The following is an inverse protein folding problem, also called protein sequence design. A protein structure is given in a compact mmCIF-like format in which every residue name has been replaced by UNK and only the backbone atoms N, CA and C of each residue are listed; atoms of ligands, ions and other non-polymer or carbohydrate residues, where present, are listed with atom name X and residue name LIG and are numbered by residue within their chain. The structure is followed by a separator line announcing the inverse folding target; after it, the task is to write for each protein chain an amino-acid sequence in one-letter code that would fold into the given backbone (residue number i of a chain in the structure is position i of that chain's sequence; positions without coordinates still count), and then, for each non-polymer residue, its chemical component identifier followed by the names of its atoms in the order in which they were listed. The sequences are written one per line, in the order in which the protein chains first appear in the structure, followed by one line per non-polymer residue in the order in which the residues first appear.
data_IF_824755786009
#
_entry.id   IF_824755786009
#
_cell.length_a   1.000
_cell.length_b   1.000
_cell.length_c   1.000
_cell.angle_alpha   90.00
_cell.angle_beta   90.00
_cell.angle_gamma   90.00
#
_symmetry.space_group_name_H-M   'P 1'
#
loop_
_entity.id
_entity.type
_entity.pdbx_description
1 polymer ?
#
# COMPACT_ATOMS: atom_id res chain seq x y z
N UNK A 1 -43.52 -69.03 30.18
CA UNK A 1 -42.96 -69.66 31.57
C UNK A 1 -42.06 -68.58 31.75
N UNK A 2 -42.34 -67.51 32.43
CA UNK A 2 -41.42 -66.49 33.56
C UNK A 2 -40.20 -66.06 33.16
N UNK A 3 -40.04 -64.47 32.45
CA UNK A 3 -39.79 -63.46 33.58
C UNK A 3 -38.78 -63.78 34.33
N UNK A 4 -37.69 -62.41 34.09
CA UNK A 4 -36.94 -61.57 35.05
C UNK A 4 -36.16 -60.83 33.93
N UNK A 5 -36.22 -59.45 33.84
CA UNK A 5 -36.23 -58.04 34.39
C UNK A 5 -34.82 -58.50 35.50
N UNK A 6 -34.12 -57.47 34.96
CA UNK A 6 -33.28 -56.67 35.66
C UNK A 6 -32.39 -55.44 35.44
N UNK A 7 -32.31 -55.06 35.73
CA UNK A 7 -31.61 -53.67 36.52
C UNK A 7 -30.91 -52.65 35.35
N UNK A 8 -31.09 -51.83 34.38
CA UNK A 8 -30.24 -50.43 34.24
C UNK A 8 -29.91 -49.72 34.99
N UNK A 9 -28.09 -50.19 35.84
CA UNK A 9 -27.55 -48.81 36.47
C UNK A 9 -27.56 -47.14 36.35
N UNK A 10 -27.57 -46.00 36.79
CA UNK A 10 -27.49 -45.24 35.98
C UNK A 10 -25.55 -44.42 35.47
N UNK A 11 -25.56 -43.75 34.85
CA UNK A 11 -24.61 -43.72 33.97
C UNK A 11 -23.98 -41.92 34.64
N UNK A 12 -22.82 -42.19 35.28
CA UNK A 12 -22.36 -40.59 35.96
C UNK A 12 -22.40 -39.25 34.78
N UNK A 13 -23.12 -38.76 34.79
CA UNK A 13 -22.62 -37.42 33.94
C UNK A 13 -21.69 -36.28 34.39
N UNK A 14 -20.48 -37.19 34.02
CA UNK A 14 -19.60 -36.00 34.44
C UNK A 14 -19.21 -34.81 33.50
N UNK A 15 -19.89 -33.50 33.81
CA UNK A 15 -19.85 -32.45 33.28
C UNK A 15 -18.53 -32.03 33.38
N UNK A 16 -17.05 -31.67 32.74
CA UNK A 16 -16.41 -31.41 33.05
C UNK A 16 -15.94 -29.67 32.74
N UNK A 17 -16.35 -29.17 33.68
CA UNK A 17 -16.47 -27.59 34.20
C UNK A 17 -14.97 -27.19 33.20
N UNK A 18 -15.40 -26.30 32.26
CA UNK A 18 -14.01 -25.59 31.57
C UNK A 18 -13.96 -24.27 32.36
N UNK A 19 -12.60 -24.72 32.82
CA UNK A 19 -12.57 -23.41 34.14
C UNK A 19 -11.88 -22.22 33.32
N UNK A 20 -12.83 -21.48 32.36
CA UNK A 20 -11.84 -20.24 32.13
C UNK A 20 -11.47 -19.65 33.42
N UNK A 21 -10.20 -19.71 33.24
CA UNK A 21 -9.35 -18.28 34.06
C UNK A 21 -9.32 -16.92 33.08
N UNK A 22 -10.65 -16.12 34.29
CA UNK A 22 -10.48 -15.06 33.94
C UNK A 22 -9.39 -14.03 34.23
N UNK A 23 -8.75 -13.76 33.21
CA UNK A 23 -7.40 -12.31 33.67
C UNK A 23 -8.03 -11.27 34.52
N UNK A 24 -7.07 -10.67 35.42
CA UNK A 24 -7.85 -9.92 35.92
C UNK A 24 -8.22 -8.09 35.08
N UNK A 25 -8.60 -7.36 35.91
CA UNK A 25 -9.30 -6.65 34.61
C UNK A 25 -8.65 -5.57 34.55
N UNK A 26 -7.19 -5.07 35.17
CA UNK A 26 -6.00 -4.50 35.29
C UNK A 26 -5.61 -5.20 33.39
N UNK A 27 -5.32 -6.09 33.52
CA UNK A 27 -4.20 -6.92 32.40
C UNK A 27 -5.39 -6.71 31.16
N UNK A 28 -6.87 -6.60 31.67
CA UNK A 28 -7.29 -6.82 30.24
C UNK A 28 -7.17 -5.62 29.58
N UNK A 29 -7.15 -4.18 30.34
CA UNK A 29 -7.20 -2.88 30.11
C UNK A 29 -5.89 -2.66 29.36
N UNK A 30 -4.28 -3.08 29.44
CA UNK A 30 -3.13 -3.06 29.54
C UNK A 30 -3.58 -3.92 27.92
N UNK A 31 -4.15 -4.86 27.60
CA UNK A 31 -4.01 -5.60 26.35
C UNK A 31 -4.72 -5.01 25.64
N UNK A 32 -6.24 -4.11 26.50
CA UNK A 32 -6.63 -3.53 25.05
C UNK A 32 -6.50 -1.73 24.80
N UNK A 33 -5.75 -1.59 25.61
CA UNK A 33 -4.82 -0.18 25.22
C UNK A 33 -3.72 -0.26 24.36
N UNK A 34 -3.07 -1.49 24.47
CA UNK A 34 -2.24 -1.47 23.56
C UNK A 34 -2.02 -2.34 21.91
N UNK A 35 -3.74 -2.86 21.94
CA UNK A 35 -4.11 -2.80 20.94
C UNK A 35 -5.02 -2.08 19.88
N UNK A 36 -5.50 -0.99 20.99
CA UNK A 36 -6.11 -0.16 20.14
C UNK A 36 -4.84 1.18 20.25
N UNK A 37 -3.51 1.47 20.71
CA UNK A 37 -2.52 1.56 20.35
C UNK A 37 -1.60 1.47 19.38
N UNK A 38 -2.19 -0.18 18.82
CA UNK A 38 -1.49 -0.48 17.47
C UNK A 38 -2.71 -0.37 16.25
N UNK A 39 -3.94 -0.43 16.40
CA UNK A 39 -4.77 -0.42 15.47
C UNK A 39 -5.07 1.07 14.47
N UNK A 40 -4.26 0.69 13.48
CA UNK A 40 -4.77 1.79 12.09
C UNK A 40 -3.52 2.66 11.82
N UNK A 41 -2.47 3.33 12.86
CA UNK A 41 -2.23 4.61 12.70
C UNK A 41 -1.23 4.57 11.72
N UNK A 42 -1.20 6.21 10.95
CA UNK A 42 -0.31 5.51 9.84
C UNK A 42 0.97 6.94 10.23
N UNK A 43 1.85 6.19 10.55
CA UNK A 43 3.20 7.43 10.62
C UNK A 43 3.72 8.01 9.99
N UNK A 44 3.63 9.41 9.66
CA UNK A 44 4.30 10.65 9.00
C UNK A 44 5.63 10.78 9.44
N UNK A 45 7.21 10.69 8.19
CA UNK A 45 7.99 10.90 8.67
C UNK A 45 8.05 12.23 7.22
N UNK A 46 8.92 12.95 7.83
CA UNK A 46 9.55 14.36 7.54
C UNK A 46 10.91 14.06 6.67
N UNK A 47 11.12 14.58 5.59
CA UNK A 47 12.71 15.15 5.39
C UNK A 47 13.01 13.69 4.55
N UNK A 48 12.19 12.83 3.83
CA UNK A 48 12.35 11.23 3.08
C UNK A 48 13.06 11.59 1.64
N UNK A 49 13.38 10.58 0.98
CA UNK A 49 14.26 10.88 -0.37
C UNK A 49 13.63 9.47 -0.79
N UNK A 50 13.19 9.65 -2.01
CA UNK A 50 12.49 8.40 -3.08
C UNK A 50 14.21 8.57 -3.94
N UNK A 51 14.41 7.46 -4.72
CA UNK A 51 15.08 7.36 -5.20
C UNK A 51 14.82 5.86 -6.01
N UNK A 52 14.93 6.07 -7.22
CA UNK A 52 13.94 4.89 -8.06
C UNK A 52 15.78 4.67 -9.38
N UNK A 53 16.16 4.20 -9.93
CA UNK A 53 16.86 3.59 -11.24
C UNK A 53 16.20 2.98 -12.19
N UNK A 54 16.75 3.47 -13.80
CA UNK A 54 16.15 2.81 -14.62
C UNK A 54 14.76 2.84 -14.84
N UNK A 55 14.28 4.11 -14.45
CA UNK A 55 12.42 3.98 -14.41
C UNK A 55 11.75 4.23 -15.82
N UNK A 56 11.35 3.36 -16.75
CA UNK A 56 10.34 3.60 -17.12
C UNK A 56 9.42 4.03 -16.92
N UNK A 57 9.06 4.94 -17.69
CA UNK A 57 7.21 6.06 -17.13
C UNK A 57 6.55 5.85 -18.63
N UNK A 58 5.37 5.63 -17.81
CA UNK A 58 4.11 6.27 -18.96
C UNK A 58 2.77 7.42 -19.04
N UNK A 59 2.94 7.95 -19.05
CA UNK A 59 1.70 8.93 -18.76
C UNK A 59 0.78 8.48 -19.24
N UNK A 60 -0.24 8.38 -18.24
CA UNK A 60 -1.89 8.21 -18.58
C UNK A 60 -3.10 8.80 -18.75
N UNK A 61 -3.92 8.68 -19.63
CA UNK A 61 -4.89 9.62 -19.81
C UNK A 61 -6.05 9.11 -19.21
N UNK A 62 -7.11 10.05 -19.47
CA UNK A 62 -8.48 9.99 -18.72
C UNK A 62 -9.41 8.16 -19.16
N UNK A 63 -9.36 8.24 -20.68
CA UNK A 63 -9.58 7.08 -21.08
C UNK A 63 -8.88 5.95 -21.06
N UNK A 64 -7.28 5.82 -20.63
CA UNK A 64 -6.60 4.59 -20.08
C UNK A 64 -7.62 4.19 -18.54
N UNK A 65 -8.41 5.16 -18.24
CA UNK A 65 -7.78 4.39 -16.67
C UNK A 65 -9.22 2.90 -16.32
N UNK A 66 -9.88 2.66 -17.62
CA UNK A 66 -10.53 1.51 -17.64
C UNK A 66 -9.34 0.12 -17.75
N UNK A 67 -8.19 0.64 -18.29
CA UNK A 67 -7.64 -0.39 -18.90
C UNK A 67 -5.39 -0.76 -18.22
N UNK A 68 -6.15 0.40 -17.29
CA UNK A 68 -4.45 0.28 -16.21
C UNK A 68 -4.07 -0.97 -16.10
N UNK A 69 -4.35 -2.02 -15.69
CA UNK A 69 -3.78 -3.56 -15.23
C UNK A 69 -3.06 -4.25 -16.99
N UNK A 70 -4.28 -3.69 -18.31
CA UNK A 70 -3.44 -3.80 -19.06
C UNK A 70 -2.57 -3.00 -19.95
N UNK A 71 -1.87 -1.89 -19.24
CA UNK A 71 -1.01 -1.14 -19.39
C UNK A 71 -0.21 -1.37 -18.71
N UNK A 72 0.27 -1.67 -17.51
CA UNK A 72 0.93 -2.27 -16.56
C UNK A 72 1.69 -3.87 -17.31
N UNK A 73 0.70 -4.56 -18.02
CA UNK A 73 1.56 -5.83 -18.26
C UNK A 73 1.84 -5.31 -19.70
N UNK A 74 1.65 -3.96 -20.49
CA UNK A 74 2.46 -3.87 -21.84
C UNK A 74 3.08 -3.31 -21.28
N UNK A 75 3.67 -2.24 -20.23
CA UNK A 75 5.04 -1.83 -19.88
C UNK A 75 5.96 -2.99 -19.29
N UNK A 76 5.65 -4.24 -18.55
CA UNK A 76 6.34 -5.10 -18.23
C UNK A 76 7.02 -6.10 -19.57
N UNK A 77 5.99 -6.15 -20.47
CA UNK A 77 6.21 -6.79 -21.63
C UNK A 77 7.01 -5.79 -22.57
N UNK A 78 7.55 -4.77 -22.44
CA UNK A 78 8.20 -3.73 -23.57
C UNK A 78 9.32 -3.77 -22.67
N UNK A 79 9.19 -4.02 -21.34
CA UNK A 79 10.56 -3.93 -20.87
C UNK A 79 11.72 -5.50 -21.15
N UNK A 80 10.93 -6.65 -20.98
CA UNK A 80 11.12 -7.73 -21.05
C UNK A 80 11.43 -8.23 -22.73
N UNK A 81 10.80 -7.08 -23.71
CA UNK A 81 11.26 -7.30 -25.42
C UNK A 81 12.54 -7.09 -25.07
N UNK A 82 12.98 -6.16 -24.52
CA UNK A 82 14.05 -5.55 -24.68
C UNK A 82 15.30 -6.03 -24.29
N UNK A 83 15.52 -7.26 -23.84
CA UNK A 83 16.16 -8.22 -22.69
C UNK A 83 17.04 -7.72 -20.90
N UNK A 84 15.32 -6.70 -20.83
CA UNK A 84 15.21 -6.45 -19.67
C UNK A 84 14.75 -7.06 -18.74
N UNK A 85 14.78 -6.97 -17.05
CA UNK A 85 13.49 -7.09 -16.32
C UNK A 85 12.90 -6.12 -15.53
N UNK A 86 11.74 -6.58 -15.33
CA UNK A 86 10.88 -5.43 -14.63
C UNK A 86 11.29 -5.81 -13.05
N UNK A 87 11.80 -4.39 -12.21
CA UNK A 87 12.43 -5.43 -10.69
C UNK A 87 11.48 -4.28 -10.01
N UNK A 88 11.22 -4.18 -8.40
CA UNK A 88 10.33 -3.41 -7.62
C UNK A 88 9.14 -3.23 -7.69
N UNK A 89 8.36 -2.42 -6.89
CA UNK A 89 6.84 -2.12 -7.07
C UNK A 89 6.68 -1.68 -8.31
N UNK A 90 5.23 -1.39 -8.80
CA UNK A 90 4.49 -0.12 -8.99
C UNK A 90 4.42 1.22 -8.32
N UNK A 91 4.97 1.79 -9.24
CA UNK A 91 4.66 3.48 -8.97
C UNK A 91 3.59 4.21 -9.31
N UNK A 92 3.19 4.75 -8.84
CA UNK A 92 2.30 5.73 -9.36
C UNK A 92 2.47 7.07 -9.55
N UNK A 93 2.71 7.91 -10.13
CA UNK A 93 2.93 9.27 -9.96
C UNK A 93 2.04 10.52 -10.35
N UNK A 94 1.22 11.00 -9.49
CA UNK A 94 0.56 12.33 -9.96
C UNK A 94 1.70 13.29 -9.45
N UNK A 95 1.09 14.41 -10.39
CA UNK A 95 1.81 15.58 -10.41
C UNK A 95 1.40 16.77 -11.72
N UNK A 96 1.29 18.09 -10.92
CA UNK A 96 0.57 19.76 -11.27
C UNK A 96 1.63 20.08 -12.77
N UNK A 97 0.62 19.30 -13.92
CA UNK A 97 1.78 20.54 -14.92
C UNK A 97 2.06 21.68 -14.82
N UNK A 98 3.08 21.90 -15.16
CA UNK A 98 3.90 23.25 -14.78
C UNK A 98 2.98 24.21 -16.33
N UNK A 99 2.29 25.04 -16.77
CA UNK A 99 2.01 26.00 -17.24
C UNK A 99 0.81 26.96 -17.28
N UNK A 100 0.28 27.53 -18.28
CA UNK A 100 -0.75 28.85 -18.01
C UNK A 100 -1.91 28.15 -17.83
N UNK A 101 -2.20 26.66 -17.48
CA UNK A 101 -3.33 26.03 -17.22
C UNK A 101 -2.79 24.67 -16.59
N UNK A 102 -2.38 25.23 -15.29
CA UNK A 102 -2.30 23.56 -14.20
C UNK A 102 -3.07 23.15 -14.38
N UNK A 103 -2.89 21.86 -14.68
CA UNK A 103 -3.66 20.34 -14.57
C UNK A 103 -3.28 19.39 -14.45
N UNK A 104 -3.80 18.18 -13.53
CA UNK A 104 -3.19 17.17 -12.85
C UNK A 104 -2.88 16.00 -14.03
N UNK A 105 -1.55 15.29 -13.89
CA UNK A 105 -1.54 14.50 -15.05
C UNK A 105 -0.58 13.23 -13.99
N UNK A 106 -1.03 12.26 -14.54
CA UNK A 106 -1.04 11.20 -13.97
C UNK A 106 0.27 10.29 -14.55
N UNK A 107 1.30 9.80 -14.31
CA UNK A 107 1.94 8.31 -14.74
C UNK A 107 2.18 7.10 -14.08
N UNK A 108 2.51 6.12 -14.56
CA UNK A 108 2.60 4.54 -14.19
C UNK A 108 4.55 4.70 -14.55
N UNK A 109 5.23 4.14 -13.75
CA UNK A 109 6.06 4.00 -13.19
C UNK A 109 6.58 2.59 -13.12
N UNK A 110 7.63 2.18 -14.13
CA UNK A 110 7.76 0.70 -13.39
C UNK A 110 9.46 0.83 -13.58
N UNK A 111 10.76 0.16 -12.32
CA UNK A 111 11.68 0.15 -12.37
C UNK A 111 12.31 -1.35 -13.44
N UNK A 112 13.20 -1.12 -14.02
CA UNK A 112 14.17 -2.20 -15.12
C UNK A 112 15.54 -2.80 -14.40
N UNK A 113 16.21 -3.90 -14.54
CA UNK A 113 17.60 -3.92 -13.87
C UNK A 113 18.72 -3.16 -14.50
N UNK A 114 17.96 -2.66 -15.81
CA UNK A 114 19.26 -2.00 -16.36
C UNK A 114 18.29 -0.73 -17.52
N UNK A 115 19.64 -0.07 -17.96
CA UNK A 115 18.68 1.22 -19.05
C UNK A 115 17.97 0.64 -20.22
N UNK A 116 17.05 1.27 -20.80
CA UNK A 116 16.95 0.81 -22.24
C UNK A 116 16.86 1.80 -22.75
N UNK A 117 17.56 2.52 -24.08
CA UNK A 117 17.99 3.14 -24.81
C UNK A 117 17.02 3.21 -25.96
N UNK A 118 15.72 2.12 -26.62
CA UNK A 118 15.34 2.05 -27.91
C UNK A 118 14.25 2.33 -27.02
N UNK A 119 13.17 3.64 -27.28
CA UNK A 119 11.92 3.52 -26.30
C UNK A 119 10.82 3.88 -27.50
N UNK A 120 9.83 3.01 -27.44
CA UNK A 120 8.13 3.90 -28.08
C UNK A 120 8.32 5.05 -28.09
N UNK A 121 7.32 6.00 -28.49
CA UNK A 121 7.01 7.19 -28.00
C UNK A 121 6.23 7.77 -27.18
N UNK A 122 5.61 6.89 -26.76
CA UNK A 122 4.77 6.64 -25.20
C UNK A 122 5.29 6.67 -24.01
N UNK A 123 6.55 5.82 -24.45
CA UNK A 123 7.56 5.91 -23.12
C UNK A 123 8.67 6.51 -23.18
N UNK A 124 8.85 6.95 -21.36
CA UNK A 124 9.89 7.71 -20.86
C UNK A 124 11.08 6.89 -20.23
N UNK A 125 12.20 7.44 -20.14
CA UNK A 125 13.15 6.36 -19.41
C UNK A 125 14.20 7.15 -18.78
N UNK A 126 14.19 7.21 -17.38
CA UNK A 126 14.96 8.01 -16.62
C UNK A 126 16.04 6.73 -15.97
N UNK A 127 17.31 7.49 -15.87
CA UNK A 127 18.52 6.72 -15.16
C UNK A 127 18.00 6.59 -13.84
N UNK A 128 18.03 8.03 -13.19
CA UNK A 128 18.16 7.91 -11.93
C UNK A 128 16.96 9.29 -11.45
N UNK A 129 15.99 8.68 -10.94
CA UNK A 129 15.06 9.25 -10.75
C UNK A 129 14.98 9.74 -8.92
N UNK A 130 15.16 11.00 -8.62
CA UNK A 130 15.33 11.28 -6.92
C UNK A 130 14.75 12.36 -6.94
N UNK A 131 13.69 12.26 -5.42
CA UNK A 131 13.23 13.14 -5.35
C UNK A 131 13.37 13.43 -3.80
N UNK A 132 13.85 14.69 -3.48
CA UNK A 132 14.18 14.97 -2.14
C UNK A 132 13.41 15.72 -1.27
N UNK A 133 13.20 15.63 0.58
CA UNK A 133 12.82 17.02 0.94
C UNK A 133 11.05 16.09 0.60
N UNK A 134 10.72 14.78 0.78
CA UNK A 134 9.26 14.15 1.00
C UNK A 134 8.93 14.31 1.87
N UNK A 135 7.66 14.59 2.20
CA UNK A 135 6.80 13.48 3.50
C UNK A 135 6.47 12.86 3.06
N UNK A 136 6.44 11.46 3.67
CA UNK A 136 6.21 9.90 3.26
C UNK A 136 5.54 9.51 4.72
N UNK A 137 4.42 8.68 4.30
CA UNK A 137 3.53 7.55 5.24
C UNK A 137 3.71 6.06 4.60
N UNK A 138 3.22 5.15 5.67
CA UNK A 138 3.63 3.54 5.29
C UNK A 138 2.15 3.93 5.43
N UNK A 139 1.54 2.86 4.77
CA UNK A 139 0.28 2.10 4.82
C UNK A 139 -0.06 1.27 4.71
N UNK A 140 -0.96 0.09 6.18
CA UNK A 140 -1.40 -1.33 5.50
C UNK A 140 -2.24 -1.77 5.57
N UNK A 141 -3.02 -2.33 4.98
CA UNK A 141 -4.41 -2.39 5.54
C UNK A 141 -5.35 -2.77 4.08
N UNK A 142 -6.36 -2.44 3.94
CA UNK A 142 -7.64 -3.17 3.09
C UNK A 142 -6.98 -2.12 1.76
N UNK A 143 -6.68 -2.68 0.64
CA UNK A 143 -5.95 -1.28 -0.88
C UNK A 143 -7.45 -0.87 -1.15
N UNK A 144 -8.87 -0.84 -1.02
CA UNK A 144 -9.74 -0.02 -1.21
C UNK A 144 -9.95 1.00 -0.25
N UNK A 145 -8.86 1.19 1.09
CA UNK A 145 -8.35 2.70 1.44
C UNK A 145 -7.09 2.94 1.19
N UNK A 146 -6.22 2.60 0.28
CA UNK A 146 -4.76 2.89 0.02
C UNK A 146 -4.87 4.54 0.44
N UNK A 147 -5.63 5.59 -0.23
CA UNK A 147 -5.93 6.54 -0.40
C UNK A 147 -5.67 7.40 1.17
N UNK A 148 -5.92 6.69 2.24
CA UNK A 148 -5.97 7.23 3.49
C UNK A 148 -4.50 7.87 4.00
N UNK A 149 -3.63 7.43 3.28
CA UNK A 149 -1.76 7.41 2.76
C UNK A 149 -1.96 8.85 2.57
N UNK A 150 -2.27 8.93 1.43
CA UNK A 150 -2.51 10.61 1.03
C UNK A 150 -3.38 11.52 1.75
N UNK A 151 -4.11 11.23 2.06
CA UNK A 151 -5.05 12.33 2.59
C UNK A 151 -4.71 12.40 4.13
N UNK A 152 -3.57 11.42 4.74
CA UNK A 152 -3.22 11.78 6.53
C UNK A 152 -1.49 13.03 5.30
N UNK A 153 -1.25 12.36 4.51
CA UNK A 153 0.09 13.83 4.37
C UNK A 153 -0.45 14.72 4.28
N UNK A 154 -1.56 15.39 3.44
CA UNK A 154 -2.67 16.30 2.88
C UNK A 154 -2.56 17.00 4.42
N UNK A 155 -3.24 16.09 5.15
CA UNK A 155 -3.46 16.89 6.86
C UNK A 155 -2.38 17.23 7.53
N UNK A 156 -1.15 16.62 7.48
CA UNK A 156 -0.22 16.85 8.06
C UNK A 156 0.64 18.09 7.38
N UNK A 157 0.57 18.29 6.05
CA UNK A 157 1.28 19.49 5.60
C UNK A 157 0.37 20.99 6.33
N UNK A 158 -1.14 20.58 5.94
CA UNK A 158 -1.48 21.73 6.22
C UNK A 158 -1.58 21.83 7.89
N UNK A 159 -1.85 20.92 8.99
CA UNK A 159 -1.33 21.30 10.43
C UNK A 159 0.08 22.09 10.71
N UNK A 160 1.07 21.82 10.11
CA UNK A 160 2.34 21.90 9.87
C UNK A 160 2.89 23.37 9.36
N UNK A 161 2.33 23.79 8.61
CA UNK A 161 2.21 25.11 7.27
C UNK A 161 3.38 24.48 5.93
N UNK A 162 3.43 23.35 5.94
CA UNK A 162 3.95 22.84 5.03
C UNK A 162 3.91 22.70 3.76
N UNK A 163 4.24 24.01 2.77
CA UNK A 163 3.53 23.90 1.28
C UNK A 163 4.70 22.51 0.50
N UNK A 164 3.43 21.98 -0.70
CA UNK A 164 3.82 20.80 -1.01
C UNK A 164 3.62 21.30 -2.72
N UNK A 165 4.46 20.73 -3.39
CA UNK A 165 5.19 21.14 -4.59
C UNK A 165 4.19 20.32 -5.60
N UNK A 166 2.85 19.76 -5.03
CA UNK A 166 2.13 19.12 -6.19
C UNK A 166 2.33 17.81 -7.09
N UNK A 167 3.50 17.18 -6.40
CA UNK A 167 4.27 15.99 -6.86
C UNK A 167 3.65 14.91 -5.74
N UNK A 168 2.93 13.48 -5.93
CA UNK A 168 2.67 12.74 -5.30
C UNK A 168 3.52 11.31 -5.96
N UNK A 169 4.18 10.48 -5.05
CA UNK A 169 4.71 8.87 -5.51
C UNK A 169 4.03 8.06 -5.08
N UNK A 170 3.46 6.99 -5.42
CA UNK A 170 2.31 6.27 -4.38
C UNK A 170 3.41 4.50 -5.16
N UNK A 171 3.70 4.15 -4.21
CA UNK A 171 4.28 3.06 -4.30
C UNK A 171 3.42 1.68 -3.61
N UNK A 172 3.14 0.76 -4.42
CA UNK A 172 2.84 -0.49 -4.22
C UNK A 172 3.51 -1.47 -4.19
N UNK A 173 3.81 -1.82 -2.92
CA UNK A 173 4.88 -2.39 -2.21
C UNK A 173 4.56 -3.86 -2.14
N UNK A 174 3.25 -4.24 -2.07
CA UNK A 174 2.80 -5.40 -1.78
C UNK A 174 1.20 -5.71 -2.19
N UNK A 175 0.85 -6.61 -2.58
CA UNK A 175 -0.65 -6.92 -3.01
C UNK A 175 -0.46 -8.36 -1.89
N UNK A 176 -1.91 -8.56 -0.86
CA UNK A 176 -2.32 -10.00 -1.14
C UNK A 176 -3.40 -9.63 -0.87
N UNK A 177 -4.46 -10.47 -1.88
CA UNK A 177 -6.17 -10.16 -2.07
C UNK A 177 -6.35 -9.10 -1.58
N UNK A 178 -7.28 -8.54 -0.80
CA UNK A 178 -7.48 -7.32 -0.36
C UNK A 178 -6.83 -6.41 0.38
N UNK A 179 -6.03 -6.94 1.11
CA UNK A 179 -5.08 -6.26 2.03
C UNK A 179 -3.59 -6.26 1.25
N UNK A 180 -3.47 -4.96 1.52
CA UNK A 180 -1.71 -4.63 1.17
C UNK A 180 -0.88 -3.64 1.64
N UNK A 181 0.42 -3.17 1.18
CA UNK A 181 1.14 -2.30 1.69
C UNK A 181 1.77 -1.12 0.77
N UNK A 182 1.47 0.08 1.14
CA UNK A 182 1.46 1.15 0.56
C UNK A 182 2.11 2.20 0.91
N UNK A 183 3.42 2.91 0.19
CA UNK A 183 4.69 4.28 0.59
C UNK A 183 3.73 5.08 -0.11
N UNK A 184 4.14 6.11 0.33
CA UNK A 184 3.28 7.58 -0.21
C UNK A 184 4.61 8.42 -0.22
N UNK A 185 5.15 9.54 -1.04
CA UNK A 185 5.92 9.80 -1.38
C UNK A 185 5.48 11.51 -1.23
N UNK A 186 5.26 12.74 -0.82
CA UNK A 186 4.85 13.91 -1.54
C UNK A 186 5.92 14.84 -1.16
N UNK A 187 6.51 15.69 -2.49
CA UNK A 187 7.31 16.65 -2.60
C UNK A 187 6.82 17.73 -1.61
N UNK A 188 7.90 18.45 -0.86
CA UNK A 188 7.70 19.52 0.02
C UNK A 188 8.29 20.82 -0.96
N UNK A 189 7.54 22.14 -1.35
CA UNK A 189 8.39 23.54 -1.87
C UNK A 189 10.03 23.65 -1.27
#
# INVERSE_FOLDING_TARGET
MRQADAGRGPVPHTAAGVHVRRLPAAKRRANYKDKVDNMNEILVSESKTLKLTNVLSRRIMPEDFANINLIVTQMENFVRSHGAQPIGPLVQHICIAKGPKPEPQMYLLRQANQLITRLDPQYHMDAVLRVKNCLYAHYVGPMARNELASQKLNIYAFEHDIKLAGSAYTIFVSQDDDEGVVDVFMEKE
#
